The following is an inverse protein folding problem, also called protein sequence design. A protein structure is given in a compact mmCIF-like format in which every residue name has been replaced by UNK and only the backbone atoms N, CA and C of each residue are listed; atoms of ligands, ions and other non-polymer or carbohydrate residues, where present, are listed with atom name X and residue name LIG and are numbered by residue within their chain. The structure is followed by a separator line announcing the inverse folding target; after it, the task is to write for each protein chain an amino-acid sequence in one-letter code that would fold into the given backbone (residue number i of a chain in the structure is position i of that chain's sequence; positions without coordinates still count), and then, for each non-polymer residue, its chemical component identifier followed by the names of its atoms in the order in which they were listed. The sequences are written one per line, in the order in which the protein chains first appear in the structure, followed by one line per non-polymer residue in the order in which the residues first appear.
data_IF_671275855886
#
_entry.id   IF_671275855886
#
_cell.length_a   1.000
_cell.length_b   1.000
_cell.length_c   1.000
_cell.angle_alpha   90.00
_cell.angle_beta   90.00
_cell.angle_gamma   90.00
#
_symmetry.space_group_name_H-M   'P 1'
#
loop_
_entity.id
_entity.type
_entity.pdbx_description
1 polymer ?
#
# COMPACT_ATOMS: atom_id res chain seq x y z
N UNK A 1 32.44 -3.58 -32.57
CA UNK A 1 32.33 -2.41 -32.27
C UNK A 1 30.81 -2.76 -31.84
N UNK A 2 30.50 -3.03 -30.43
CA UNK A 2 28.78 -2.57 -30.11
C UNK A 2 28.59 -0.94 -30.75
N UNK A 3 27.00 -0.83 -31.19
CA UNK A 3 26.25 -0.23 -31.68
C UNK A 3 26.61 0.96 -30.54
N UNK A 4 26.92 2.33 -30.60
CA UNK A 4 26.63 2.88 -29.43
C UNK A 4 25.04 3.57 -29.40
N UNK A 5 23.86 2.72 -28.55
CA UNK A 5 22.88 3.41 -28.26
C UNK A 5 22.51 4.31 -26.71
N UNK A 6 23.68 4.86 -26.71
CA UNK A 6 23.77 5.66 -25.71
C UNK A 6 23.13 7.23 -25.88
N UNK A 7 22.39 7.16 -26.77
CA UNK A 7 21.68 8.17 -26.63
C UNK A 7 20.11 8.29 -25.43
N UNK A 8 20.57 9.04 -24.30
CA UNK A 8 19.80 9.75 -23.49
C UNK A 8 18.77 9.06 -23.32
N UNK A 9 19.06 7.97 -22.18
CA UNK A 9 17.41 7.37 -21.99
C UNK A 9 17.33 8.01 -20.33
N UNK A 10 16.66 8.90 -20.77
CA UNK A 10 16.39 10.09 -19.17
C UNK A 10 15.93 9.29 -17.98
N UNK A 11 16.55 10.30 -16.97
CA UNK A 11 16.34 9.34 -15.61
C UNK A 11 14.85 8.88 -15.26
N UNK A 12 13.89 8.91 -16.37
CA UNK A 12 12.61 7.87 -16.50
C UNK A 12 12.36 7.01 -17.00
N UNK A 13 13.79 6.41 -17.77
CA UNK A 13 14.17 5.47 -18.63
C UNK A 13 13.79 3.89 -18.13
N UNK A 14 13.51 3.75 -16.87
CA UNK A 14 13.29 2.46 -16.54
C UNK A 14 14.63 1.48 -16.01
N UNK A 15 15.91 1.98 -16.07
CA UNK A 15 16.65 1.28 -15.62
C UNK A 15 16.79 0.94 -13.88
N UNK A 16 16.96 0.07 -13.38
CA UNK A 16 17.11 -0.42 -12.07
C UNK A 16 17.99 0.67 -11.49
N UNK A 17 17.87 1.16 -10.11
CA UNK A 17 18.83 1.93 -9.51
C UNK A 17 20.01 1.27 -8.97
N UNK A 18 21.43 1.74 -8.84
CA UNK A 18 22.23 1.12 -8.20
C UNK A 18 21.87 1.10 -6.60
N UNK A 19 22.87 0.12 -5.72
CA UNK A 19 22.40 0.35 -4.14
C UNK A 19 23.09 1.32 -3.79
N UNK A 20 24.10 2.29 -4.09
CA UNK A 20 24.11 3.60 -3.59
C UNK A 20 23.34 4.58 -4.02
N UNK A 21 22.67 4.99 -5.13
CA UNK A 21 21.42 5.90 -5.73
C UNK A 21 20.74 5.67 -5.08
N UNK A 22 20.46 4.33 -4.58
CA UNK A 22 18.60 4.32 -3.90
C UNK A 22 19.36 4.24 -2.56
N UNK A 23 20.36 4.09 -1.87
CA UNK A 23 21.40 4.73 -0.18
C UNK A 23 20.95 6.11 0.26
N UNK A 24 21.35 6.78 -1.06
CA UNK A 24 21.02 8.49 -1.35
C UNK A 24 19.57 8.45 -1.44
N UNK A 25 18.87 8.50 -2.20
CA UNK A 25 17.64 8.53 -2.42
C UNK A 25 16.39 8.52 -1.21
N UNK A 26 17.00 7.26 -0.24
CA UNK A 26 16.13 6.36 0.66
C UNK A 26 16.56 7.75 1.85
N UNK A 27 17.95 8.07 2.47
CA UNK A 27 18.44 8.68 3.27
C UNK A 27 17.25 10.08 3.08
N UNK A 28 16.97 10.89 1.38
CA UNK A 28 16.54 12.30 1.53
C UNK A 28 14.84 11.68 1.47
N UNK A 29 14.61 11.10 1.33
CA UNK A 29 12.69 10.02 1.40
C UNK A 29 12.54 10.59 2.87
N UNK A 30 13.13 10.10 3.52
CA UNK A 30 13.25 9.64 5.27
C UNK A 30 13.66 10.86 5.56
N UNK A 31 14.66 12.04 5.32
CA UNK A 31 14.52 13.05 6.27
C UNK A 31 13.58 14.27 5.77
N UNK A 32 12.97 14.43 4.41
CA UNK A 32 11.98 14.90 4.00
C UNK A 32 10.69 14.69 4.99
N UNK A 33 10.46 13.12 4.51
CA UNK A 33 9.14 12.86 5.31
C UNK A 33 9.33 12.95 7.15
N UNK A 34 10.36 13.00 7.20
CA UNK A 34 10.36 13.16 9.07
C UNK A 34 10.28 14.52 9.52
N UNK A 35 10.95 15.06 8.63
CA UNK A 35 10.24 16.90 8.56
C UNK A 35 9.31 17.07 8.37
N UNK A 36 8.76 16.44 7.30
CA UNK A 36 6.92 17.00 6.73
C UNK A 36 6.37 16.31 8.53
N UNK A 37 6.42 15.21 8.92
CA UNK A 37 5.81 15.25 9.79
C UNK A 37 5.64 15.72 11.33
N UNK A 38 7.18 16.06 11.62
CA UNK A 38 7.53 17.34 12.40
C UNK A 38 6.87 18.02 12.23
N UNK A 39 6.55 19.12 11.15
CA UNK A 39 5.80 20.49 11.19
C UNK A 39 4.21 20.04 11.04
N UNK A 40 3.99 19.12 11.00
CA UNK A 40 2.40 18.61 10.99
C UNK A 40 2.00 18.29 12.45
N UNK A 41 2.64 17.96 13.07
CA UNK A 41 2.80 17.29 14.37
C UNK A 41 2.80 18.77 15.60
N UNK A 42 3.65 19.63 15.39
CA UNK A 42 3.95 20.96 15.65
C UNK A 42 2.89 22.05 15.44
N UNK A 43 2.28 21.68 14.40
CA UNK A 43 1.20 22.60 14.40
C UNK A 43 -0.51 21.83 14.64
N UNK A 44 -0.28 20.92 15.16
CA UNK A 44 -1.73 20.19 15.49
C UNK A 44 -1.30 19.25 16.94
N UNK A 45 -0.49 19.78 17.94
CA UNK A 45 -0.10 19.22 19.41
C UNK A 45 -1.01 18.40 19.60
N UNK A 46 -2.34 18.87 19.85
CA UNK A 46 -3.14 17.78 20.57
C UNK A 46 -3.46 16.91 20.27
N UNK A 47 -3.06 16.38 18.74
CA UNK A 47 -3.01 15.12 17.49
C UNK A 47 -2.24 14.17 18.34
N UNK A 48 -1.26 14.84 19.26
CA UNK A 48 0.10 13.22 19.55
C UNK A 48 0.66 13.34 18.29
N UNK A 49 0.74 11.91 18.44
CA UNK A 49 1.68 10.74 17.27
C UNK A 49 0.45 10.50 16.29
N UNK A 50 -0.76 11.10 16.32
CA UNK A 50 -1.76 10.26 15.39
C UNK A 50 -2.13 8.74 15.35
N UNK A 51 -1.58 8.08 14.11
CA UNK A 51 -2.28 6.80 14.88
C UNK A 51 -1.12 5.76 15.17
N UNK A 52 0.41 6.53 14.92
CA UNK A 52 1.80 6.07 16.11
C UNK A 52 1.53 6.12 17.36
N UNK A 53 0.49 6.96 17.61
CA UNK A 53 -0.08 7.04 19.06
C UNK A 53 -0.07 5.54 19.94
N UNK A 54 -0.74 4.97 19.38
CA UNK A 54 -1.52 3.66 19.58
C UNK A 54 -0.34 2.58 20.05
N UNK A 55 0.43 2.47 18.80
CA UNK A 55 1.61 1.35 19.17
C UNK A 55 2.38 2.14 20.14
N UNK A 56 2.59 3.33 20.05
CA UNK A 56 3.50 3.84 21.34
C UNK A 56 3.26 3.57 22.82
N UNK A 57 1.80 4.14 22.63
CA UNK A 57 1.39 3.58 24.25
C UNK A 57 1.63 2.25 24.29
N UNK A 58 1.68 1.29 23.72
CA UNK A 58 0.98 0.03 24.14
C UNK A 58 2.96 -0.13 24.35
N UNK A 59 3.60 -0.11 23.21
CA UNK A 59 4.93 0.11 24.06
C UNK A 59 5.42 -0.10 25.57
N UNK A 60 4.95 1.46 25.93
CA UNK A 60 5.07 1.88 27.58
C UNK A 60 3.96 0.95 28.25
N UNK A 61 3.29 0.37 27.89
CA UNK A 61 2.58 -0.64 28.81
C UNK A 61 3.30 -1.89 28.99
N UNK A 62 3.47 -1.91 28.12
CA UNK A 62 4.58 -3.24 28.43
C UNK A 62 5.51 -3.56 28.95
N UNK A 63 6.51 -2.02 28.18
CA UNK A 63 7.38 -2.02 29.29
C UNK A 63 7.46 -1.71 30.88
N UNK A 64 5.97 -1.09 31.42
CA UNK A 64 5.73 -1.11 32.63
C UNK A 64 4.87 -2.76 33.05
N UNK A 65 5.20 -3.65 32.42
CA UNK A 65 4.54 -5.09 32.62
C UNK A 65 3.20 -4.81 32.41
N UNK A 66 2.32 -4.37 32.50
CA UNK A 66 1.14 -3.75 32.24
C UNK A 66 0.67 -4.50 30.43
N UNK A 67 -0.50 -5.07 30.44
CA UNK A 67 -1.59 -5.11 29.36
C UNK A 67 -2.12 -4.24 28.61
N UNK A 68 -1.48 -3.74 27.71
CA UNK A 68 -1.71 -2.69 26.32
C UNK A 68 -3.35 -2.46 26.35
N UNK A 69 -4.34 -3.34 26.31
CA UNK A 69 -5.49 -3.87 26.18
C UNK A 69 -6.24 -3.60 27.24
N UNK A 70 -5.75 -3.54 28.52
CA UNK A 70 -6.18 -2.82 30.02
C UNK A 70 -6.07 -1.89 30.38
N UNK A 71 -5.41 -0.91 29.88
CA UNK A 71 -4.92 0.14 30.28
C UNK A 71 -4.34 1.33 29.25
N UNK A 72 -5.31 1.10 28.08
CA UNK A 72 -5.47 1.97 26.85
C UNK A 72 -6.77 1.66 26.41
N UNK A 73 -7.34 2.36 27.37
CA UNK A 73 -8.92 3.01 27.14
C UNK A 73 -9.34 3.84 26.64
N UNK A 74 -10.53 4.19 25.96
CA UNK A 74 -11.50 5.37 25.43
C UNK A 74 -11.41 6.19 26.32
N UNK A 75 -11.13 7.31 26.39
CA UNK A 75 -11.18 8.51 27.36
C UNK A 75 -10.91 10.02 26.95
N UNK A 76 -11.20 9.82 25.60
CA UNK A 76 -11.27 11.71 25.01
C UNK A 76 -10.85 11.69 23.81
N UNK A 77 -10.79 12.88 23.28
CA UNK A 77 -11.09 13.08 21.93
C UNK A 77 -9.81 12.18 21.34
N UNK A 78 -9.76 12.35 19.92
CA UNK A 78 -8.70 11.85 18.94
C UNK A 78 -7.56 12.34 18.88
N UNK A 79 -6.14 11.31 19.52
CA UNK A 79 -6.31 10.20 19.47
C UNK A 79 -6.38 9.20 20.40
N UNK A 80 -7.52 9.27 21.63
CA UNK A 80 -7.45 8.50 23.00
C UNK A 80 -8.61 8.38 22.68
N UNK A 81 -9.87 8.29 21.15
CA UNK A 81 -11.15 8.11 21.37
C UNK A 81 -11.54 6.07 21.07
N UNK A 82 -10.38 5.50 21.25
CA UNK A 82 -10.40 4.65 20.99
C UNK A 82 -9.42 3.54 21.95
N UNK A 83 -9.60 2.17 22.08
CA UNK A 83 -8.19 1.57 22.95
C UNK A 83 -7.59 1.01 22.25
N UNK A 84 -6.48 -0.07 22.33
CA UNK A 84 -5.51 -0.45 21.53
C UNK A 84 -6.23 -1.52 20.18
N UNK A 85 -6.34 -0.40 18.67
CA UNK A 85 -6.90 -1.50 17.48
C UNK A 85 -6.42 -2.35 16.65
N UNK A 86 -5.12 -2.39 17.68
CA UNK A 86 -4.10 -3.27 16.82
C UNK A 86 -3.60 -4.76 17.64
N UNK A 87 -3.21 -5.61 16.90
CA UNK A 87 -2.83 -6.70 17.55
C UNK A 87 -1.36 -6.71 17.90
N UNK A 88 -0.78 -7.11 19.13
CA UNK A 88 0.07 -6.52 20.25
C UNK A 88 1.47 -6.87 19.55
N UNK A 89 2.10 -7.45 18.91
CA UNK A 89 2.74 -7.60 17.36
C UNK A 89 3.26 -6.17 17.32
N UNK A 90 2.22 -5.48 17.30
CA UNK A 90 1.98 -4.09 16.51
C UNK A 90 3.05 -2.61 17.75
N UNK A 91 3.05 -3.13 18.75
CA UNK A 91 3.54 -2.78 20.02
C UNK A 91 5.29 -2.43 20.19
N UNK A 92 5.76 -4.29 19.31
CA UNK A 92 6.96 -4.17 18.76
C UNK A 92 7.90 -3.17 18.26
N UNK A 93 7.78 -2.78 16.91
CA UNK A 93 8.44 -1.43 16.44
C UNK A 93 8.48 -0.22 17.00
N UNK A 94 7.73 0.20 18.21
CA UNK A 94 7.48 1.24 18.84
C UNK A 94 8.14 0.96 20.34
N UNK A 95 8.68 -0.20 20.72
CA UNK A 95 9.58 -0.38 22.18
C UNK A 95 10.61 0.02 21.79
N UNK A 96 11.72 0.54 21.01
CA UNK A 96 12.59 1.27 21.04
C UNK A 96 12.56 3.01 20.88
N UNK A 97 11.12 2.87 20.64
CA UNK A 97 10.88 4.60 20.62
C UNK A 97 10.18 5.11 21.69
N UNK A 98 9.96 3.88 23.04
CA UNK A 98 9.13 4.45 24.23
C UNK A 98 9.08 4.97 24.52
N UNK A 99 10.73 5.58 25.29
CA UNK A 99 11.18 6.74 26.27
C UNK A 99 10.66 7.87 25.79
N UNK A 100 11.09 8.26 24.50
CA UNK A 100 10.77 9.48 23.42
C UNK A 100 9.57 10.03 23.57
N UNK A 101 9.48 11.25 23.58
CA UNK A 101 7.90 12.18 23.58
C UNK A 101 7.20 11.42 22.46
N UNK A 102 5.74 11.27 22.34
CA UNK A 102 5.45 10.50 21.28
C UNK A 102 5.73 11.17 19.58
N UNK A 103 5.51 12.61 19.80
CA UNK A 103 5.60 13.55 18.33
C UNK A 103 7.25 13.50 17.94
N UNK A 104 8.27 13.13 19.12
CA UNK A 104 9.61 12.82 18.30
C UNK A 104 9.53 10.84 18.05
N UNK A 105 9.29 10.31 18.68
CA UNK A 105 8.71 9.09 18.57
C UNK A 105 8.52 9.11 17.01
N UNK A 106 7.25 9.31 16.52
CA UNK A 106 6.63 9.60 15.56
C UNK A 106 7.45 10.20 14.28
N UNK A 107 8.13 10.80 14.44
CA UNK A 107 8.99 11.75 13.45
C UNK A 107 10.12 11.18 13.10
N UNK A 108 10.81 10.25 14.50
CA UNK A 108 12.02 9.43 14.07
C UNK A 108 11.41 8.18 13.25
N UNK A 109 10.18 7.22 13.58
CA UNK A 109 9.55 6.19 13.44
C UNK A 109 9.20 6.26 11.50
N UNK A 110 8.43 7.58 11.04
CA UNK A 110 8.05 7.97 9.68
C UNK A 110 9.35 8.06 8.96
N UNK A 111 10.59 8.81 9.58
CA UNK A 111 11.74 8.89 8.99
C UNK A 111 12.76 7.70 8.71
N UNK A 112 12.98 7.08 9.50
CA UNK A 112 13.05 5.28 9.14
C UNK A 112 12.39 4.51 8.25
N UNK A 113 11.14 4.36 8.68
CA UNK A 113 10.13 3.74 7.40
C UNK A 113 10.00 3.99 6.34
N UNK A 114 9.89 5.41 6.28
CA UNK A 114 9.52 5.92 4.63
C UNK A 114 11.17 6.15 3.73
N UNK A 115 12.58 5.82 4.78
CA UNK A 115 13.73 5.52 4.46
C UNK A 115 14.11 4.43 3.88
N UNK A 116 13.22 3.31 5.01
CA UNK A 116 13.17 1.43 4.10
C UNK A 116 12.79 1.51 2.91
N UNK A 117 11.03 2.13 3.04
CA UNK A 117 10.54 2.38 1.73
C UNK A 117 11.43 2.59 0.64
N UNK A 118 11.29 4.34 0.57
CA UNK A 118 12.24 4.36 -0.74
C UNK A 118 13.48 3.75 -1.44
N UNK A 119 14.52 2.85 -0.33
CA UNK A 119 14.98 1.85 -0.66
C UNK A 119 15.43 0.62 -0.90
N UNK A 120 13.84 0.32 -0.88
CA UNK A 120 13.11 -1.05 -1.58
C UNK A 120 12.44 -0.63 -2.71
N UNK A 121 11.36 -0.06 -2.64
CA UNK A 121 10.60 0.52 -3.65
C UNK A 121 11.09 1.11 -4.63
N UNK A 122 12.18 1.59 -4.91
CA UNK A 122 12.95 2.66 -6.20
C UNK A 122 13.76 2.00 -6.72
N UNK A 123 14.06 0.59 -6.12
CA UNK A 123 14.83 -0.33 -7.09
C UNK A 123 14.71 -0.61 -8.68
N UNK A 124 13.44 -0.65 -9.17
CA UNK A 124 13.28 -0.88 -10.03
C UNK A 124 13.20 0.68 -10.93
N UNK A 125 13.50 1.27 -11.18
CA UNK A 125 13.65 2.85 -11.35
C UNK A 125 12.97 4.13 -10.81
N UNK A 126 13.60 5.87 -11.34
CA UNK A 126 13.14 6.49 -10.46
C UNK A 126 11.84 6.89 -10.94
N UNK A 127 11.01 6.36 -11.85
CA UNK A 127 9.33 6.64 -12.60
C UNK A 127 8.78 6.23 -11.14
N UNK A 128 9.34 5.77 -10.26
CA UNK A 128 8.46 5.03 -8.96
C UNK A 128 8.43 6.36 -8.01
N UNK A 129 9.46 7.43 -8.38
CA UNK A 129 9.34 8.60 -7.07
C UNK A 129 7.92 9.44 -7.43
N UNK A 130 7.33 9.11 -8.58
CA UNK A 130 5.92 9.90 -8.64
C UNK A 130 4.82 9.16 -7.87
N UNK A 131 5.11 8.32 -7.34
CA UNK A 131 4.74 7.75 -5.86
C UNK A 131 4.53 8.65 -4.77
N UNK A 132 5.56 9.37 -4.43
CA UNK A 132 6.16 10.14 -3.33
C UNK A 132 5.00 11.30 -3.57
N UNK A 133 5.17 12.53 -4.50
CA UNK A 133 3.54 13.57 -4.53
C UNK A 133 2.39 13.02 -4.26
N UNK A 134 2.57 11.98 -3.85
CA UNK A 134 0.37 11.56 -3.92
C UNK A 134 -0.50 11.81 -2.63
N UNK A 135 -1.29 11.90 -2.84
CA UNK A 135 -2.46 11.74 -1.51
C UNK A 135 -2.09 10.87 -0.31
N UNK A 136 -1.83 9.45 -1.05
CA UNK A 136 -1.68 8.27 -0.19
C UNK A 136 -0.34 8.62 0.79
N UNK A 137 0.88 9.03 0.04
CA UNK A 137 2.22 9.12 0.71
C UNK A 137 1.86 10.36 1.46
N UNK A 138 0.99 11.27 1.20
CA UNK A 138 0.87 12.37 1.87
C UNK A 138 0.31 12.58 3.39
N UNK A 139 -0.64 11.72 3.25
CA UNK A 139 -1.53 11.16 4.33
C UNK A 139 -1.05 10.29 4.97
N UNK A 140 -0.11 9.25 5.03
CA UNK A 140 0.70 8.45 5.67
C UNK A 140 2.01 9.01 5.92
N UNK A 141 2.65 9.90 5.99
CA UNK A 141 3.75 10.77 6.51
C UNK A 141 2.86 11.88 7.74
N UNK A 142 1.79 12.44 7.14
CA UNK A 142 1.29 13.44 7.88
C UNK A 142 0.64 12.64 9.27
N UNK A 143 -0.01 11.27 9.08
CA UNK A 143 -0.53 10.46 10.21
C UNK A 143 -0.02 9.48 10.99
N UNK A 144 1.46 9.05 10.64
CA UNK A 144 2.03 7.80 11.15
C UNK A 144 1.62 7.12 10.80
N UNK A 145 1.67 6.52 9.92
CA UNK A 145 0.87 5.45 9.09
C UNK A 145 2.02 4.27 8.84
N UNK A 146 1.64 2.87 8.88
CA UNK A 146 2.19 1.62 8.70
C UNK A 146 3.03 0.95 7.17
N UNK A 147 1.99 2.23 6.27
CA UNK A 147 2.48 1.54 5.17
C UNK A 147 3.35 1.77 4.33
N UNK A 148 4.17 2.52 4.53
CA UNK A 148 5.84 2.59 4.41
C UNK A 148 6.96 1.41 4.90
N UNK A 149 6.34 1.09 6.03
CA UNK A 149 7.60 0.03 6.81
C UNK A 149 6.48 -1.67 6.32
N UNK A 150 5.37 -1.50 5.98
CA UNK A 150 5.00 -3.01 5.43
C UNK A 150 5.28 -2.93 4.50
N UNK A 151 5.49 -2.38 2.97
CA UNK A 151 5.76 -2.31 1.54
C UNK A 151 7.29 -2.60 1.83
N UNK A 152 7.93 -2.39 2.68
CA UNK A 152 9.36 -2.30 2.80
C UNK A 152 9.58 -3.74 3.21
N UNK A 153 8.51 -4.46 4.41
CA UNK A 153 8.85 -5.57 4.63
C UNK A 153 8.53 -6.73 3.18
N UNK A 154 7.82 -6.12 2.69
CA UNK A 154 7.33 -7.09 1.46
C UNK A 154 8.50 -7.12 0.01
N UNK A 155 9.11 -6.06 0.39
CA UNK A 155 9.85 -6.12 -0.56
C UNK A 155 11.42 -6.68 -0.34
N UNK A 156 11.56 -6.15 1.18
CA UNK A 156 13.36 -6.63 1.70
C UNK A 156 13.40 -7.89 2.67
N UNK A 157 13.73 -9.46 2.03
CA UNK A 157 13.56 -10.62 2.48
C UNK A 157 13.60 -10.71 3.97
N UNK A 158 14.81 -9.89 4.73
CA UNK A 158 14.45 -10.24 6.36
C UNK A 158 13.31 -9.22 7.21
N UNK A 159 12.78 -8.43 6.03
CA UNK A 159 11.77 -7.89 7.05
C UNK A 159 10.21 -8.07 6.70
N UNK A 160 10.21 -9.21 6.60
CA UNK A 160 8.78 -10.08 5.98
C UNK A 160 8.06 -10.26 7.38
N UNK A 161 8.65 -10.18 8.27
CA UNK A 161 8.00 -10.48 9.73
C UNK A 161 7.06 -9.59 10.02
N UNK A 162 7.33 -8.20 9.79
CA UNK A 162 6.63 -7.08 10.16
C UNK A 162 5.14 -6.71 9.18
N UNK A 163 5.05 -7.94 8.41
CA UNK A 163 3.38 -7.78 7.54
C UNK A 163 2.46 -8.86 8.86
N UNK A 164 2.92 -9.26 10.13
CA UNK A 164 2.11 -9.78 11.14
C UNK A 164 1.53 -8.11 12.07
N UNK A 165 2.07 -6.87 12.45
CA UNK A 165 1.86 -5.88 12.95
C UNK A 165 0.64 -5.19 12.12
N UNK A 166 -0.32 -5.15 11.35
CA UNK A 166 -0.93 -4.57 10.70
C UNK A 166 -1.38 -5.68 9.25
N UNK A 167 -2.12 -6.58 10.06
CA UNK A 167 -2.82 -7.84 9.31
C UNK A 167 -3.52 -7.67 8.01
N UNK A 168 -4.06 -6.71 8.14
CA UNK A 168 -5.47 -6.05 6.91
C UNK A 168 -4.51 -6.05 5.73
N UNK A 169 -3.21 -5.08 5.87
CA UNK A 169 -2.39 -4.43 4.76
C UNK A 169 -1.03 -5.58 4.63
N UNK A 170 -0.75 -5.90 5.77
CA UNK A 170 0.11 -7.49 5.82
C UNK A 170 -0.17 -8.86 5.05
N UNK A 171 -1.71 -9.20 5.05
CA UNK A 171 -2.02 -10.24 4.17
C UNK A 171 -1.88 -9.94 2.58
N UNK A 172 -2.12 -8.58 2.42
CA UNK A 172 -2.44 -7.56 0.89
C UNK A 172 -1.16 -8.07 0.49
N UNK A 173 -0.21 -7.78 0.83
CA UNK A 173 1.34 -7.53 0.87
C UNK A 173 1.92 -9.02 0.59
N UNK A 174 1.91 -9.53 1.47
CA UNK A 174 1.94 -11.12 1.38
C UNK A 174 1.24 -11.97 0.08
N UNK A 175 0.11 -11.40 0.11
CA UNK A 175 -0.56 -12.31 -0.81
C UNK A 175 0.71 -11.22 -2.36
N UNK A 176 0.65 -10.21 -2.10
CA UNK A 176 1.78 -9.82 -3.60
C UNK A 176 3.35 -10.54 -3.85
N UNK A 177 3.65 -10.80 -2.46
CA UNK A 177 4.96 -11.43 -2.51
C UNK A 177 5.18 -12.47 -1.14
N UNK A 178 4.48 -13.60 -1.00
CA UNK A 178 4.62 -14.77 -0.05
C UNK A 178 6.09 -14.73 0.30
N UNK A 179 6.69 -15.31 1.55
CA UNK A 179 8.20 -15.27 2.18
C UNK A 179 7.62 -16.34 3.41
N UNK A 180 8.66 -17.16 3.33
CA UNK A 180 9.21 -17.87 4.47
C UNK A 180 9.55 -17.26 5.86
N UNK A 181 9.91 -15.39 5.79
CA UNK A 181 10.31 -14.78 6.63
C UNK A 181 9.20 -14.21 7.25
N UNK A 182 8.16 -13.79 6.25
CA UNK A 182 6.77 -13.33 6.57
C UNK A 182 6.21 -14.85 7.35
N UNK A 183 6.14 -15.84 7.39
CA UNK A 183 4.83 -16.79 7.93
C UNK A 183 5.79 -16.83 8.88
N UNK A 184 7.30 -17.08 9.21
CA UNK A 184 8.11 -17.79 10.08
C UNK A 184 8.35 -16.92 11.04
N UNK A 185 8.61 -15.66 10.90
CA UNK A 185 8.42 -14.47 11.89
C UNK A 185 8.06 -14.08 11.98
N UNK A 186 6.49 -14.07 11.36
CA UNK A 186 5.29 -13.56 11.81
C UNK A 186 4.66 -14.40 12.94
N UNK A 187 4.81 -15.46 12.66
CA UNK A 187 4.44 -16.69 13.65
C UNK A 187 5.57 -16.34 15.05
N UNK A 188 6.48 -16.00 14.78
CA UNK A 188 7.44 -15.85 16.30
C UNK A 188 7.68 -14.57 16.91
N UNK A 189 7.09 -13.68 16.06
CA UNK A 189 6.43 -12.28 16.64
C UNK A 189 4.99 -12.54 17.35
N UNK A 190 4.20 -13.14 16.87
CA UNK A 190 2.87 -13.88 17.43
C UNK A 190 2.74 -14.44 18.87
N UNK A 191 4.39 -15.30 18.67
CA UNK A 191 4.24 -16.14 19.91
C UNK A 191 4.98 -15.79 20.77
N UNK A 192 5.95 -14.43 20.71
CA UNK A 192 6.15 -13.88 21.97
C UNK A 192 5.44 -12.69 22.43
N UNK A 193 3.97 -12.15 21.53
CA UNK A 193 3.56 -11.52 21.78
C UNK A 193 2.54 -12.51 22.85
N UNK A 194 2.25 -13.22 22.62
CA UNK A 194 1.24 -14.60 23.55
C UNK A 194 2.06 -14.76 24.58
N UNK A 195 3.47 -15.00 24.71
CA UNK A 195 4.33 -15.52 26.41
C UNK A 195 4.09 -14.05 27.07
N UNK A 196 3.95 -13.23 26.36
CA UNK A 196 3.66 -11.62 27.16
C UNK A 196 2.39 -11.24 27.47
N UNK A 197 1.84 -11.07 26.89
CA UNK A 197 0.30 -11.27 27.08
C UNK A 197 -0.39 -12.18 26.54
N UNK A 198 -0.64 -13.29 27.31
CA UNK A 198 -1.45 -14.56 27.02
C UNK A 198 -2.97 -14.46 26.17
N UNK A 199 -3.63 -13.32 26.62
CA UNK A 199 -4.97 -13.11 26.43
C UNK A 199 -5.06 -12.03 25.39
N UNK A 200 -3.93 -11.39 24.89
CA UNK A 200 -4.18 -10.82 23.86
C UNK A 200 -4.84 -10.83 22.31
N UNK A 201 -5.00 -12.39 21.93
CA UNK A 201 -5.94 -12.57 20.67
C UNK A 201 -7.29 -11.58 20.61
N UNK A 202 -7.93 -12.30 22.08
CA UNK A 202 -9.16 -12.01 22.58
C UNK A 202 -9.40 -10.76 22.62
N UNK A 203 -8.28 -10.14 23.66
CA UNK A 203 -9.20 -8.95 23.94
C UNK A 203 -8.68 -7.93 22.78
N UNK A 204 -7.95 -8.44 21.88
CA UNK A 204 -7.92 -7.27 20.39
C UNK A 204 -8.91 -7.59 19.90
N UNK A 205 -9.26 -9.29 20.07
CA UNK A 205 -10.87 -9.18 18.66
C UNK A 205 -11.69 -8.66 19.31
N UNK A 206 -12.05 -8.55 20.96
CA UNK A 206 -13.17 -7.54 21.64
C UNK A 206 -12.86 -6.58 20.73
N UNK A 207 -11.70 -5.49 21.02
CA UNK A 207 -11.14 -4.33 20.75
C UNK A 207 -11.91 -3.83 19.34
N UNK A 208 -11.26 -5.40 18.23
CA UNK A 208 -11.94 -4.62 16.93
C UNK A 208 -13.27 -4.95 16.35
N UNK A 209 -14.00 -5.59 16.81
CA UNK A 209 -15.35 -5.93 17.10
C UNK A 209 -16.36 -4.56 16.97
N UNK A 210 -15.38 -3.43 18.12
CA UNK A 210 -16.00 -2.40 18.00
C UNK A 210 -16.00 -1.56 17.04
N UNK A 211 -14.88 -1.56 16.15
CA UNK A 211 -14.66 -0.99 14.99
C UNK A 211 -15.28 -1.05 13.29
N UNK A 212 -16.08 -0.26 13.55
CA UNK A 212 -16.99 -0.12 12.30
C UNK A 212 -16.43 0.52 10.92
N UNK A 213 -15.92 1.49 11.38
CA UNK A 213 -15.10 2.61 10.15
C UNK A 213 -14.01 1.96 8.97
N UNK A 214 -14.10 0.77 9.44
CA UNK A 214 -12.74 0.34 8.25
C UNK A 214 -14.01 -0.76 7.18
N UNK A 215 -14.42 -0.43 6.37
CA UNK A 215 -15.40 -1.41 5.56
C UNK A 215 -14.31 -1.73 4.44
N UNK A 216 -14.45 -3.37 4.03
CA UNK A 216 -13.89 -3.60 2.50
C UNK A 216 -13.71 -3.33 1.08
N UNK A 217 -13.40 -2.50 0.31
CA UNK A 217 -13.69 -2.31 -0.59
C UNK A 217 -14.67 -2.57 -1.47
N UNK A 218 -14.63 -4.05 -1.04
CA UNK A 218 -15.86 -5.09 -1.45
C UNK A 218 -17.02 -4.24 -1.75
N UNK A 219 -17.64 -3.82 -0.68
CA UNK A 219 -18.52 -3.70 -0.11
C UNK A 219 -19.09 -2.31 -0.73
N UNK A 220 -18.31 -1.52 -1.13
CA UNK A 220 -18.46 -0.54 -1.73
C UNK A 220 -19.44 -0.94 -2.92
N UNK A 221 -19.96 0.51 -3.50
CA UNK A 221 -20.03 0.70 -4.92
C UNK A 221 -18.89 0.60 -5.74
N UNK A 222 -19.25 -0.12 -6.46
CA UNK A 222 -18.22 -0.71 -7.70
C UNK A 222 -16.62 -1.58 -7.38
N UNK A 223 -16.72 -1.70 -6.06
CA UNK A 223 -15.62 -1.84 -4.92
C UNK A 223 -15.45 -3.53 -5.11
N UNK A 224 -16.28 -4.24 -6.11
CA UNK A 224 -16.24 -5.92 -6.79
C UNK A 224 -15.32 -5.96 -7.71
N UNK A 225 -15.59 -4.90 -8.36
CA UNK A 225 -14.70 -4.74 -9.83
C UNK A 225 -13.48 -4.87 -9.57
N UNK A 226 -12.72 -4.73 -8.69
CA UNK A 226 -11.30 -4.82 -8.49
C UNK A 226 -10.49 -6.06 -8.71
N UNK A 227 -12.04 -7.12 -7.99
CA UNK A 227 -11.84 -8.78 -8.53
C UNK A 227 -11.23 -9.35 -9.74
N UNK A 228 -11.68 -8.69 -10.48
CA UNK A 228 -11.34 -9.25 -11.90
C UNK A 228 -10.02 -9.06 -12.10
N UNK A 229 -9.18 -8.34 -11.21
CA UNK A 229 -7.58 -8.77 -10.97
C UNK A 229 -7.24 -10.40 -11.18
N UNK A 230 -8.30 -11.27 -10.67
CA UNK A 230 -8.23 -12.32 -10.06
C UNK A 230 -8.03 -13.45 -11.72
N UNK A 231 -8.35 -12.98 -12.94
CA UNK A 231 -8.09 -13.20 -13.88
C UNK A 231 -6.68 -13.36 -14.43
N UNK A 232 -5.76 -12.72 -13.77
CA UNK A 232 -4.14 -13.13 -13.75
C UNK A 232 -3.52 -13.32 -12.05
N UNK A 233 -4.14 -13.95 -11.47
CA UNK A 233 -3.73 -14.32 -9.92
C UNK A 233 -2.53 -14.97 -10.12
N UNK A 234 -1.81 -14.80 -10.70
CA UNK A 234 -0.42 -15.51 -11.51
C UNK A 234 0.98 -14.31 -10.89
N UNK A 235 -0.04 -13.36 -10.96
CA UNK A 235 0.65 -12.12 -10.52
C UNK A 235 0.41 -11.90 -9.74
N UNK A 236 1.71 -11.26 -8.86
CA UNK A 236 2.38 -10.48 -7.82
C UNK A 236 0.68 -9.43 -7.84
N UNK A 237 0.93 -8.44 -8.70
CA UNK A 237 0.06 -7.16 -8.64
C UNK A 237 -1.51 -7.69 -8.74
N UNK A 238 -1.91 -8.65 -9.08
CA UNK A 238 -3.31 -9.09 -9.52
C UNK A 238 -3.70 -9.56 -7.85
N UNK A 239 -2.70 -10.36 -7.41
CA UNK A 239 -3.56 -10.86 -5.78
C UNK A 239 -3.28 -9.72 -4.80
N UNK A 240 -2.44 -8.61 -4.90
CA UNK A 240 -2.17 -7.38 -3.84
C UNK A 240 -4.00 -6.75 -4.23
N UNK A 241 -3.96 -5.94 -5.57
CA UNK A 241 -5.24 -5.53 -5.69
C UNK A 241 -6.50 -6.20 -5.17
N UNK A 242 -6.20 -7.69 -5.47
CA UNK A 242 -7.73 -8.10 -5.02
C UNK A 242 -7.50 -8.70 -4.08
N UNK A 243 -6.55 -8.82 -3.09
CA UNK A 243 -6.72 -9.06 -1.43
C UNK A 243 -6.94 -7.44 -0.77
N UNK A 244 -6.14 -6.41 -1.32
CA UNK A 244 -6.43 -5.14 -0.49
C UNK A 244 -8.14 -4.88 -1.01
N UNK A 245 -8.96 -5.24 -1.98
CA UNK A 245 -10.36 -5.26 -2.03
C UNK A 245 -11.57 -5.77 -1.30
N UNK A 246 -10.69 -6.79 -0.21
CA UNK A 246 -11.48 -7.95 0.66
C UNK A 246 -10.35 -7.36 1.59
N UNK A 247 -9.72 -7.08 2.08
CA UNK A 247 -9.06 -6.24 3.42
C UNK A 247 -10.31 -5.28 3.85
N UNK A 248 -10.55 -5.55 5.19
CA UNK A 248 -10.75 -4.04 5.92
C UNK A 248 -10.28 -2.87 6.17
N UNK A 249 -9.94 -1.82 5.62
CA UNK A 249 -9.25 -0.64 5.70
C UNK A 249 -9.62 0.66 5.94
N UNK A 250 -8.93 1.36 6.33
CA UNK A 250 -10.15 2.76 6.09
C UNK A 250 -9.67 3.38 4.87
N UNK A 251 -10.69 3.84 4.03
CA UNK A 251 -10.48 4.69 2.82
C UNK A 251 -10.70 6.07 2.73
N UNK A 252 -8.90 6.04 3.44
CA UNK A 252 -8.72 7.93 4.09
C UNK A 252 -6.97 7.79 3.16
N UNK A 253 -7.21 7.16 1.77
CA UNK A 253 -6.15 7.46 1.12
C UNK A 253 -4.51 6.55 1.56
N UNK A 254 -4.31 6.61 3.07
CA UNK A 254 -3.06 6.43 3.51
C UNK A 254 -2.92 4.64 3.19
N UNK A 255 -4.18 4.26 3.60
CA UNK A 255 -4.18 2.42 3.44
C UNK A 255 -3.87 1.64 1.92
N UNK A 256 -4.14 2.94 0.86
CA UNK A 256 -3.96 2.57 -0.69
C UNK A 256 -2.43 2.53 -0.92
N UNK A 257 -1.38 3.60 -0.28
CA UNK A 257 -0.26 2.65 -0.77
C UNK A 257 0.53 2.19 -1.31
N UNK A 258 -0.23 0.64 -0.94
CA UNK A 258 0.35 -0.51 -1.62
C UNK A 258 -0.16 -0.29 -3.40
N UNK A 259 -0.87 -0.07 -3.53
CA UNK A 259 -1.07 0.21 -5.05
C UNK A 259 -0.43 0.53 -5.92
N UNK A 260 0.26 1.56 -5.13
CA UNK A 260 2.04 1.98 -6.04
C UNK A 260 2.67 0.39 -6.52
N UNK A 261 2.71 -0.59 -5.73
CA UNK A 261 3.24 -1.47 -6.37
C UNK A 261 2.88 -2.16 -7.99
N UNK A 262 1.94 -2.04 -8.26
CA UNK A 262 1.00 -2.62 -9.42
C UNK A 262 1.35 -1.50 -10.63
N UNK A 263 1.72 -0.36 -10.63
CA UNK A 263 2.59 0.18 -11.97
C UNK A 263 3.39 -0.62 -12.16
N UNK A 264 4.32 -0.70 -13.55
CA UNK A 264 5.19 -1.29 -14.17
C UNK A 264 5.97 -0.07 -15.21
N UNK A 265 5.32 1.17 -15.09
CA UNK A 265 6.32 1.78 -15.81
C UNK A 265 5.86 3.16 -15.39
N UNK A 266 6.63 4.49 -15.83
CA UNK A 266 6.16 5.83 -15.19
C UNK A 266 4.48 6.81 -15.55
N UNK A 267 3.96 6.06 -16.72
CA UNK A 267 3.04 6.26 -17.34
C UNK A 267 1.86 5.43 -16.08
N UNK A 268 1.99 4.62 -15.71
CA UNK A 268 1.23 3.67 -15.22
C UNK A 268 1.37 4.03 -13.21
N UNK A 269 2.18 4.85 -12.79
CA UNK A 269 2.70 5.40 -11.97
C UNK A 269 2.17 7.01 -11.63
N UNK A 270 2.32 7.31 -12.90
CA UNK A 270 1.57 8.81 -13.41
C UNK A 270 -0.01 8.70 -13.37
N UNK A 271 -0.71 7.68 -13.73
CA UNK A 271 -2.10 7.79 -14.08
C UNK A 271 -2.65 7.20 -12.30
N UNK A 272 -1.93 6.46 -11.60
CA UNK A 272 -2.05 6.25 -10.34
C UNK A 272 -1.88 7.76 -9.42
N UNK A 273 -0.79 8.46 -9.40
CA UNK A 273 -0.98 9.55 -8.72
C UNK A 273 -1.52 10.94 -8.86
N UNK A 274 -2.19 10.88 -10.59
CA UNK A 274 -3.27 11.43 -10.73
C UNK A 274 -4.43 11.44 -10.33
N UNK A 275 -4.71 10.08 -10.34
CA UNK A 275 -6.04 9.91 -9.74
C UNK A 275 -5.98 9.65 -8.51
N UNK A 276 -5.09 9.93 -7.63
CA UNK A 276 -4.97 10.20 -5.72
C UNK A 276 -5.56 11.29 -5.61
N UNK A 277 -4.97 12.60 -6.65
CA UNK A 277 -5.12 13.93 -6.39
C UNK A 277 -6.53 14.38 -6.78
N UNK A 278 -6.97 13.70 -7.84
CA UNK A 278 -7.99 14.17 -8.20
C UNK A 278 -9.37 13.54 -7.23
N UNK A 279 -8.99 12.39 -6.84
CA UNK A 279 -9.84 11.70 -5.81
C UNK A 279 -10.10 12.31 -4.74
N UNK A 280 -8.70 13.05 -4.35
CA UNK A 280 -8.86 13.69 -2.81
C UNK A 280 -9.83 15.34 -3.35
N UNK A 281 -9.33 15.90 -4.49
CA UNK A 281 -10.21 17.09 -4.78
C UNK A 281 -11.45 16.82 -5.07
N UNK A 282 -12.21 15.39 -5.38
CA UNK A 282 -13.49 15.30 -5.61
C UNK A 282 -14.06 14.74 -3.60
N UNK A 283 -13.41 14.33 -2.89
CA UNK A 283 -13.81 14.09 -1.65
C UNK A 283 -13.79 15.39 -0.66
N UNK A 284 -12.86 16.22 -1.09
CA UNK A 284 -12.32 17.48 -0.25
C UNK A 284 -13.99 18.54 -0.56
N UNK A 285 -14.79 18.04 -1.71
CA UNK A 285 -16.39 18.82 -1.73
C UNK A 285 -17.24 18.50 -0.88
N UNK A 286 -17.01 17.42 -0.91
CA UNK A 286 -18.20 16.43 0.21
C UNK A 286 -17.62 15.87 1.37
N UNK A 287 -16.78 16.77 1.87
CA UNK A 287 -15.91 16.30 3.09
C UNK A 287 -16.87 17.48 4.16
N UNK A 288 -17.58 17.00 4.95
CA UNK A 288 -18.59 17.67 6.06
C UNK A 288 -17.37 18.40 7.16
N UNK A 289 -16.68 17.17 7.51
CA UNK A 289 -15.41 17.42 8.67
C UNK A 289 -14.14 17.04 8.23
N UNK A 290 -13.12 17.54 9.67
CA UNK A 290 -12.18 17.01 9.32
C UNK A 290 -11.51 15.56 9.05
N UNK A 291 -12.53 14.79 8.60
CA UNK A 291 -12.04 13.11 8.10
C UNK A 291 -13.37 13.15 7.22
N UNK A 292 -12.46 12.56 5.59
CA UNK A 292 -13.30 12.53 4.57
C UNK A 292 -13.31 11.12 4.11
N UNK A 293 -12.93 10.05 5.01
CA UNK A 293 -13.04 8.52 4.90
C UNK A 293 -14.33 8.05 4.13
N UNK A 294 -15.50 7.92 4.57
CA UNK A 294 -16.31 7.71 3.98
C UNK A 294 -16.82 8.48 2.26
N UNK A 295 -16.53 9.87 2.56
CA UNK A 295 -16.32 10.97 1.44
C UNK A 295 -15.52 10.19 0.39
N UNK A 296 -14.03 9.95 0.65
CA UNK A 296 -13.31 9.58 -0.20
C UNK A 296 -13.63 8.06 -0.91
N UNK A 297 -14.45 7.30 -0.70
CA UNK A 297 -14.57 5.91 -1.02
C UNK A 297 -14.87 5.71 -2.58
N UNK A 298 -15.61 6.45 -3.00
CA UNK A 298 -15.84 6.14 -4.13
C UNK A 298 -14.80 6.75 -5.19
N UNK A 299 -14.14 7.97 -4.74
CA UNK A 299 -12.77 8.62 -5.62
C UNK A 299 -12.20 7.26 -5.41
N UNK A 300 -11.59 7.35 -4.62
CA UNK A 300 -10.84 5.66 -4.21
C UNK A 300 -10.77 4.43 -4.93
N UNK A 301 -12.16 4.19 -4.94
CA UNK A 301 -12.83 2.95 -5.79
C UNK A 301 -12.01 3.40 -7.39
N UNK A 302 -12.67 4.47 -8.05
CA UNK A 302 -12.84 4.77 -9.43
C UNK A 302 -11.42 5.17 -9.96
N UNK A 303 -11.00 5.96 -9.08
CA UNK A 303 -9.07 6.53 -9.60
C UNK A 303 -8.28 5.84 -8.63
N UNK A 304 -8.15 4.63 -8.00
CA UNK A 304 -7.29 4.18 -7.53
C UNK A 304 -7.12 2.39 -7.47
N UNK A 305 -8.25 1.67 -6.98
CA UNK A 305 -8.33 0.96 -7.36
C UNK A 305 -8.87 0.00 -8.80
N UNK A 306 -9.60 0.52 -9.61
CA UNK A 306 -10.01 0.48 -10.95
C UNK A 306 -8.95 0.49 -11.98
N UNK A 307 -8.14 1.91 -11.68
CA UNK A 307 -6.97 1.80 -12.88
C UNK A 307 -5.94 1.08 -12.29
N UNK A 308 -5.69 0.40 -10.95
CA UNK A 308 -5.07 -0.25 -10.40
C UNK A 308 -5.05 -1.91 -11.31
N UNK A 309 -6.29 -1.94 -11.32
CA UNK A 309 -6.88 -3.42 -11.76
C UNK A 309 -6.68 -3.54 -13.19
N UNK A 310 -6.97 -2.04 -14.29
CA UNK A 310 -6.50 -2.27 -15.33
C UNK A 310 -5.24 -2.57 -15.50
N UNK A 311 -4.18 -1.91 -15.13
CA UNK A 311 -2.67 -1.82 -14.88
C UNK A 311 -2.50 -3.04 -14.26
N UNK A 312 -2.70 -4.21 -13.43
CA UNK A 312 -2.56 -5.23 -13.36
C UNK A 312 -3.05 -6.12 -14.44
N UNK A 313 -4.22 -6.01 -15.06
CA UNK A 313 -4.66 -6.93 -16.11
C UNK A 313 -4.19 -6.26 -17.28
N UNK A 314 -3.42 -5.62 -17.87
CA UNK A 314 -2.76 -5.16 -19.09
C UNK A 314 -1.10 -5.30 -18.88
N UNK A 315 -0.75 -6.21 -17.51
CA UNK A 315 0.40 -5.94 -17.41
C UNK A 315 1.11 -6.79 -18.57
N UNK A 316 2.63 -6.51 -19.09
CA UNK A 316 3.38 -7.57 -20.07
C UNK A 316 3.89 -8.61 -18.94
N UNK A 317 3.64 -10.04 -20.04
CA UNK A 317 4.21 -11.17 -19.55
C UNK A 317 6.11 -10.68 -19.61
N UNK A 318 7.13 -11.78 -18.12
CA UNK A 318 8.02 -11.35 -17.84
C UNK A 318 9.31 -11.48 -19.19
N UNK A 319 8.67 -12.18 -20.07
CA UNK A 319 9.26 -12.54 -21.45
C UNK A 319 8.99 -11.49 -22.28
N UNK A 320 7.84 -10.00 -22.07
CA UNK A 320 7.81 -9.19 -22.79
C UNK A 320 6.90 -9.51 -24.00
N UNK A 321 6.09 -10.29 -23.90
CA UNK A 321 4.92 -10.48 -24.38
C UNK A 321 3.88 -9.71 -24.12
N UNK A 322 2.92 -9.04 -24.84
CA UNK A 322 1.97 -8.42 -24.19
C UNK A 322 0.60 -9.14 -23.64
N UNK A 323 0.48 -8.54 -22.44
CA UNK A 323 -1.29 -9.61 -21.65
C UNK A 323 -1.86 -10.22 -22.86
N UNK A 324 -2.45 -11.72 -22.12
CA UNK A 324 -3.12 -12.18 -22.98
C UNK A 324 -4.41 -11.38 -23.20
N UNK A 325 -5.54 -10.68 -22.78
CA UNK A 325 -6.30 -9.88 -22.84
C UNK A 325 -5.81 -8.99 -23.82
N UNK A 326 -4.69 -8.46 -24.31
CA UNK A 326 -4.65 -7.48 -25.28
C UNK A 326 -4.06 -8.12 -26.73
N UNK A 327 -3.93 -9.72 -26.45
CA UNK A 327 -3.15 -10.26 -27.34
C UNK A 327 -4.82 -11.10 -27.62
N UNK A 328 -5.66 -11.78 -27.16
CA UNK A 328 -7.38 -11.78 -27.44
C UNK A 328 -8.06 -10.53 -28.40
N UNK A 329 -7.83 -9.08 -27.55
CA UNK A 329 -8.56 -8.01 -28.17
C UNK A 329 -7.65 -7.70 -29.51
N UNK A 330 -6.91 -8.02 -29.89
CA UNK A 330 -6.13 -7.59 -30.93
C UNK A 330 -6.24 -8.90 -32.04
N UNK A 331 -6.58 -10.29 -31.91
CA UNK A 331 -7.11 -11.22 -32.78
C UNK A 331 -8.29 -11.05 -33.11
N UNK A 332 -9.36 -10.40 -32.07
CA UNK A 332 -10.43 -10.28 -32.31
C UNK A 332 -10.76 -9.20 -33.15
N UNK A 333 -9.80 -8.28 -32.96
CA UNK A 333 -10.32 -6.99 -34.27
C UNK A 333 -9.39 -7.51 -35.40
N UNK A 334 -8.77 -8.42 -35.15
CA UNK A 334 -8.08 -8.82 -36.49
C UNK A 334 -9.17 -9.67 -37.46
N UNK A 335 -9.81 -10.33 -36.43
CA UNK A 335 -10.85 -10.66 -37.17
C UNK A 335 -11.51 -10.86 -37.63
N UNK A 336 -12.15 -9.48 -36.93
CA UNK A 336 -13.73 -8.16 -37.46
C UNK A 336 -13.29 -7.50 -38.70
N UNK A 337 -11.78 -7.72 -38.96
CA UNK A 337 -11.16 -6.45 -40.26
C UNK A 337 -11.14 -7.28 -41.57
N UNK A 338 -11.19 -8.92 -41.13
CA UNK A 338 -10.84 -9.80 -42.68
C UNK A 338 -12.01 -9.51 -43.27
N UNK A 339 -11.47 -8.95 -44.57
CA UNK A 339 -12.47 -9.12 -45.55
C UNK A 339 -13.72 -10.27 -45.47
N UNK A 340 -14.95 -10.18 -46.15
CA UNK A 340 -15.49 -11.43 -46.01
C UNK A 340 -14.67 -11.67 -47.46
N UNK A 341 -14.05 -12.62 -47.51
CA UNK A 341 -14.20 -13.36 -48.65
C UNK A 341 -15.02 -13.92 -49.54
N UNK A 342 -15.65 -13.16 -50.02
CA UNK A 342 -17.14 -13.70 -50.95
C UNK A 342 -16.41 -15.50 -51.69
N UNK A 343 -16.69 -16.22 -51.74
CA UNK A 343 -16.41 -17.08 -52.84
C UNK A 343 -16.64 -16.91 -53.60
N UNK A 344 -15.25 -16.94 -54.13
CA UNK A 344 -15.09 -17.12 -55.96
C UNK A 344 -15.85 -18.18 -56.60
N UNK A 345 -17.39 -17.68 -56.90
CA UNK A 345 -17.96 -18.80 -57.41
C UNK A 345 -17.04 -19.38 -58.86
N UNK A 346 -16.65 -20.61 -58.89
CA UNK A 346 -15.80 -21.00 -59.76
C UNK A 346 -17.09 -21.45 -60.73
N UNK A 347 -17.10 -20.33 -61.89
CA UNK A 347 -17.55 -20.54 -62.74
C UNK A 347 -17.31 -22.13 -63.65
N UNK A 348 -18.49 -23.16 -63.37
CA UNK A 348 -18.52 -24.21 -63.69
C UNK A 348 -17.93 -24.01 -65.57
N UNK A 349 -17.09 -23.65 -65.98
CA UNK A 349 -16.98 -24.27 -67.83
C UNK A 349 -16.97 -25.98 -67.35
N UNK A 350 -17.74 -26.11 -68.30
CA UNK A 350 -17.93 -27.56 -68.62
C UNK A 350 -19.23 -28.28 -68.51
N UNK A 351 -19.94 -28.21 -69.87
CA UNK A 351 -20.56 -28.74 -70.47
C UNK A 351 -21.65 -28.21 -71.46
#
# INVERSE_FOLDING_TARGET
MPPADTASRGIFSGRPLERGERLVLAVIVGVLSAARTWGVLRGAPHTLGKDFTYPWRAARALLAGRNPYDVIQPGGPYPLESGFPYPLPAAFPALPLAHLPVDVATTVFMGLTCALFAYAFLRPGLWRLWALPTVAYALTTALGQWGPLLIAGALLPGLGFLLSIKPTLGLALFAYRPSRAAVVGGAVLALVALAMVPTWPLDWLHVTRAVHSHPAPVTMPWGWLPLLALFRWRSPEARLVAVLACVPQNLYFYDQLPLWLVPWNALGTLTLSAGSIVAWGIALRDCPTNYCGPSSAPGIIALLYLPATVLALLRPEPDGRPAPLVEAARRWLAARRAPAVAPVAREADGA
#
